data_IF_776007389404
#
_entry.id   IF_776007389404
#
_cell.length_a   1.000
_cell.length_b   1.000
_cell.length_c   1.000
_cell.angle_alpha   90.00
_cell.angle_beta   90.00
_cell.angle_gamma   90.00
#
_symmetry.space_group_name_H-M   'P 1'
#
loop_
_entity.id
_entity.type
_entity.pdbx_description
1 polymer ?
#
# COMPACT_ATOMS: atom_id res chain seq x y z
N UNK A 1 0.74 2.49 2.62
CA UNK A 1 0.18 1.07 3.03
C UNK A 1 0.99 -0.08 3.43
N UNK A 2 0.63 0.31 4.60
CA UNK A 2 1.91 -0.72 5.75
C UNK A 2 1.67 -2.00 5.20
N UNK A 3 2.58 -3.04 5.14
CA UNK A 3 1.75 -4.53 4.54
C UNK A 3 1.50 -5.26 5.84
N UNK A 4 -0.11 -5.10 6.55
CA UNK A 4 -0.38 -5.96 7.16
C UNK A 4 -0.38 -7.16 6.63
N UNK A 5 -0.18 -8.64 7.61
CA UNK A 5 -0.33 -9.90 7.60
C UNK A 5 -1.20 -10.48 8.27
N UNK A 6 -1.73 -11.46 7.78
CA UNK A 6 -2.46 -12.15 8.76
C UNK A 6 -1.47 -13.50 8.80
N UNK A 7 -1.46 -14.34 10.36
CA UNK A 7 -0.56 -15.09 10.76
C UNK A 7 -1.31 -15.62 12.05
N UNK A 8 -1.79 -17.15 11.94
CA UNK A 8 -2.87 -17.51 12.32
C UNK A 8 -4.49 -16.88 13.23
N UNK A 9 -4.92 -16.29 11.43
CA UNK A 9 -5.80 -14.95 12.43
C UNK A 9 -5.65 -13.96 13.29
N UNK A 10 -4.56 -13.58 13.39
CA UNK A 10 -4.19 -12.21 14.08
C UNK A 10 -4.00 -11.43 12.95
N UNK A 11 -3.95 -10.29 12.62
CA UNK A 11 -3.66 -9.14 11.59
C UNK A 11 -2.43 -8.61 12.54
N UNK A 12 -1.57 -9.02 12.06
CA UNK A 12 0.01 -8.11 12.59
C UNK A 12 0.60 -7.27 11.90
N UNK A 13 1.11 -5.51 11.79
CA UNK A 13 1.99 -5.23 11.13
C UNK A 13 3.19 -5.33 11.34
N UNK A 14 3.93 -5.98 10.35
CA UNK A 14 5.07 -6.66 9.99
C UNK A 14 5.93 -5.15 9.66
N UNK A 15 7.33 -5.06 9.58
CA UNK A 15 7.83 -3.96 8.78
C UNK A 15 7.97 -4.84 7.36
N UNK A 16 8.03 -3.92 6.36
CA UNK A 16 8.64 -4.80 4.80
C UNK A 16 9.72 -5.54 4.70
N UNK A 17 10.90 -5.40 5.13
CA UNK A 17 12.01 -5.82 5.40
C UNK A 17 12.01 -7.27 5.96
N UNK A 18 11.31 -7.47 7.00
CA UNK A 18 10.80 -8.70 8.00
C UNK A 18 9.71 -9.91 7.24
N UNK A 19 9.58 -9.10 6.01
CA UNK A 19 8.48 -10.19 5.17
C UNK A 19 8.73 -11.27 4.47
N UNK A 20 8.09 -12.27 4.55
CA UNK A 20 8.80 -13.40 3.50
C UNK A 20 8.68 -12.32 2.37
N UNK A 21 9.66 -13.64 1.06
CA UNK A 21 9.84 -13.21 -0.40
C UNK A 21 8.00 -13.13 -0.89
N UNK A 22 7.18 -14.55 -0.28
CA UNK A 22 6.01 -14.40 -0.88
C UNK A 22 5.22 -13.53 -0.57
N UNK A 23 5.06 -13.03 0.94
CA UNK A 23 4.68 -11.99 1.52
C UNK A 23 4.68 -10.41 0.88
N UNK A 24 5.92 -10.29 0.62
CA UNK A 24 6.53 -9.41 -0.45
C UNK A 24 6.05 -9.28 -1.51
N UNK A 25 5.45 -9.68 -2.25
CA UNK A 25 5.25 -10.19 -4.10
C UNK A 25 4.04 -9.65 -3.88
N UNK A 26 3.26 -10.41 -2.94
CA UNK A 26 1.80 -10.00 -2.26
C UNK A 26 1.34 -8.36 -2.05
N UNK A 27 2.38 -7.86 -1.59
CA UNK A 27 2.41 -6.97 -0.85
C UNK A 27 2.96 -5.50 -2.17
N UNK A 28 3.73 -6.01 -3.11
CA UNK A 28 3.39 -5.56 -3.96
C UNK A 28 2.43 -5.52 -5.33
N UNK A 29 1.91 -6.51 -5.68
CA UNK A 29 0.88 -6.36 -6.16
C UNK A 29 -0.40 -6.04 -5.68
N UNK A 30 -0.34 -6.10 -4.50
CA UNK A 30 -1.50 -5.20 -3.88
C UNK A 30 -1.25 -3.26 -4.08
N UNK A 31 -0.31 -2.68 -3.85
CA UNK A 31 0.03 -1.47 -4.38
C UNK A 31 0.06 -1.10 -6.03
N UNK A 32 0.29 -2.43 -6.50
CA UNK A 32 -0.16 -2.09 -8.02
C UNK A 32 -1.37 -2.10 -8.11
N UNK A 33 -2.04 -2.81 -7.96
CA UNK A 33 -3.91 -2.67 -7.74
C UNK A 33 -4.08 -1.59 -7.32
N UNK A 34 -4.10 -1.38 -6.30
CA UNK A 34 -3.90 0.08 -5.59
C UNK A 34 -3.77 1.50 -6.73
N UNK A 35 -3.10 1.33 -7.21
CA UNK A 35 -2.48 2.47 -7.81
C UNK A 35 -3.07 2.32 -9.41
N UNK A 36 -3.17 1.49 -9.83
CA UNK A 36 -4.58 1.35 -10.57
C UNK A 36 -5.74 1.48 -10.69
N UNK A 37 -6.17 1.42 -9.62
CA UNK A 37 -7.96 1.60 -8.80
C UNK A 37 -7.18 3.29 -8.77
N UNK A 38 -6.36 3.90 -7.95
CA UNK A 38 -6.49 5.18 -7.90
C UNK A 38 -6.57 6.22 -9.34
N UNK A 39 -5.86 5.90 -10.30
CA UNK A 39 -5.34 5.98 -11.23
C UNK A 39 -6.88 6.35 -12.39
N UNK A 40 -7.63 5.53 -12.13
CA UNK A 40 -8.64 5.28 -12.87
C UNK A 40 -9.74 6.41 -12.22
N UNK A 41 -9.95 7.08 -10.91
CA UNK A 41 -10.66 7.90 -10.31
C UNK A 41 -10.70 9.09 -10.99
N UNK A 42 -11.94 10.17 -10.79
CA UNK A 42 -12.11 11.46 -11.04
C UNK A 42 -10.46 11.99 -10.37
N UNK A 43 -9.68 13.35 -11.07
CA UNK A 43 -8.81 14.33 -10.87
C UNK A 43 -9.30 14.36 -9.58
N UNK A 44 -10.33 14.84 -9.31
CA UNK A 44 -11.16 15.80 -8.16
C UNK A 44 -10.62 14.76 -6.50
N UNK A 45 -11.08 13.70 -6.95
CA UNK A 45 -10.95 12.53 -6.01
C UNK A 45 -9.20 11.77 -5.93
N UNK A 46 -8.46 11.90 -6.97
CA UNK A 46 -7.41 11.30 -7.30
C UNK A 46 -6.15 12.09 -5.98
N UNK A 47 -6.69 13.51 -6.13
CA UNK A 47 -6.09 14.95 -5.74
C UNK A 47 -6.63 15.20 -4.51
N UNK A 48 -7.44 14.56 -3.86
CA UNK A 48 -8.19 14.73 -2.77
C UNK A 48 -6.99 13.81 -2.23
N UNK A 49 -7.35 12.16 -2.30
CA UNK A 49 -6.42 10.92 -1.58
C UNK A 49 -5.60 11.36 -1.59
N UNK A 50 -4.16 11.98 -2.66
CA UNK A 50 -3.09 12.60 -2.57
C UNK A 50 -1.93 13.60 -2.34
N UNK A 51 -3.47 14.53 -1.75
CA UNK A 51 -3.34 15.71 -0.77
C UNK A 51 -3.02 15.82 0.61
N UNK A 52 -3.44 14.49 1.02
CA UNK A 52 -3.47 14.01 2.30
C UNK A 52 -1.91 13.44 2.51
N UNK A 53 -1.16 14.42 2.95
CA UNK A 53 0.10 14.15 3.66
C UNK A 53 0.43 12.69 3.96
N UNK A 54 -0.11 11.75 4.45
CA UNK A 54 0.29 9.95 4.26
C UNK A 54 0.98 9.55 2.53
N UNK A 55 0.09 9.86 2.08
CA UNK A 55 0.07 9.85 0.50
C UNK A 55 1.55 10.14 -0.60
N UNK A 56 1.89 10.75 0.12
CA UNK A 56 3.34 12.11 -0.64
C UNK A 56 4.27 11.49 0.32
N UNK A 57 4.24 10.79 1.85
CA UNK A 57 5.19 10.17 2.29
C UNK A 57 5.48 8.67 2.02
N UNK A 58 4.40 8.44 1.39
CA UNK A 58 4.38 6.81 0.93
C UNK A 58 5.15 6.61 -0.97
N UNK A 59 4.51 7.40 -1.13
CA UNK A 59 4.94 7.57 -2.86
C UNK A 59 7.10 7.93 -2.79
N UNK A 60 7.31 8.76 -2.08
CA UNK A 60 8.59 8.87 -2.24
C UNK A 60 9.26 8.16 -1.34
N UNK A 61 9.29 7.33 -0.67
CA UNK A 61 9.25 5.86 0.02
C UNK A 61 9.47 4.14 -0.74
N UNK A 62 8.84 4.22 -2.40
CA UNK A 62 8.95 3.63 -3.02
C UNK A 62 10.59 3.59 -3.95
#
# INVERSE_FOLDING_TARGET
ILPTVEENGVTKTKKYAELSVAKKIQADCDMKATNIILQGLPADIYSLVNHHRVAKDLWERV
#
